data_IF_296022066995
#
_entry.id   IF_296022066995
#
_cell.length_a   1.000
_cell.length_b   1.000
_cell.length_c   1.000
_cell.angle_alpha   90.00
_cell.angle_beta   90.00
_cell.angle_gamma   90.00
#
_symmetry.space_group_name_H-M   'P 1'
#
loop_
_entity.id
_entity.type
_entity.pdbx_description
1 polymer ?
#
# COMPACT_ATOMS: atom_id res chain seq x y z
N UNK A 1 21.77 -6.60 -14.38
CA UNK A 1 21.68 -8.21 -15.31
C UNK A 1 20.86 -9.01 -14.63
N UNK A 2 21.47 -10.34 -13.55
CA UNK A 2 20.46 -10.90 -13.17
C UNK A 2 19.46 -10.55 -12.72
N UNK A 3 19.83 -9.90 -11.73
CA UNK A 3 18.54 -9.68 -10.30
C UNK A 3 17.47 -9.10 -11.11
N UNK A 4 17.76 -8.15 -12.22
CA UNK A 4 16.58 -7.44 -12.88
C UNK A 4 15.68 -8.50 -13.54
N UNK A 5 16.36 -9.34 -14.22
CA UNK A 5 15.42 -10.73 -14.91
C UNK A 5 14.72 -11.73 -13.84
N UNK A 6 15.91 -11.92 -13.04
CA UNK A 6 14.95 -13.11 -12.25
C UNK A 6 14.29 -12.16 -10.93
N UNK A 7 14.15 -10.83 -11.22
CA UNK A 7 12.92 -10.33 -9.76
C UNK A 7 11.53 -10.10 -10.36
N UNK A 8 11.48 -10.46 -12.05
CA UNK A 8 10.45 -10.63 -12.89
C UNK A 8 9.69 -12.17 -12.17
N UNK A 9 8.50 -11.64 -11.99
CA UNK A 9 7.60 -12.78 -11.20
C UNK A 9 7.54 -13.67 -12.59
N UNK A 10 7.22 -15.26 -12.72
CA UNK A 10 7.11 -16.42 -13.85
C UNK A 10 5.73 -16.04 -14.24
N UNK A 11 4.82 -15.56 -13.01
CA UNK A 11 3.44 -15.81 -12.86
C UNK A 11 2.66 -14.59 -12.46
N UNK A 12 1.53 -14.46 -13.13
CA UNK A 12 0.64 -13.28 -12.23
C UNK A 12 0.10 -13.62 -10.83
N UNK A 13 0.27 -14.94 -10.22
CA UNK A 13 -0.14 -15.31 -9.26
C UNK A 13 -0.02 -14.69 -7.83
N UNK A 14 0.80 -13.61 -7.64
CA UNK A 14 1.43 -12.83 -6.59
C UNK A 14 0.50 -11.49 -6.26
N UNK A 15 0.48 -11.08 -7.72
CA UNK A 15 -0.96 -10.11 -7.92
C UNK A 15 -2.22 -10.50 -7.47
N UNK A 16 -2.41 -11.01 -7.92
CA UNK A 16 -3.85 -12.08 -7.90
C UNK A 16 -3.97 -12.05 -6.58
N UNK A 17 -3.29 -13.02 -5.65
CA UNK A 17 -2.88 -13.20 -4.09
C UNK A 17 -3.39 -11.71 -3.14
N UNK A 18 -2.70 -10.61 -3.72
CA UNK A 18 -2.41 -9.44 -3.49
C UNK A 18 -3.83 -8.88 -3.47
N UNK A 19 -4.49 -9.03 -4.98
CA UNK A 19 -5.72 -8.23 -4.61
C UNK A 19 -6.76 -9.26 -4.08
N UNK A 20 -6.55 -10.37 -4.15
CA UNK A 20 -7.91 -11.45 -3.09
C UNK A 20 -7.80 -10.97 -1.87
N UNK A 21 -6.51 -10.32 -0.90
CA UNK A 21 -6.55 -10.09 0.24
C UNK A 21 -7.52 -8.42 0.25
N UNK A 22 -7.44 -7.96 -0.52
CA UNK A 22 -7.84 -6.63 -1.21
C UNK A 22 -9.30 -6.58 -1.11
N UNK A 23 -10.21 -7.76 -1.58
CA UNK A 23 -11.40 -7.48 -1.43
C UNK A 23 -12.12 -7.01 -0.31
N UNK A 24 -11.83 -7.15 0.98
CA UNK A 24 -12.29 -5.88 2.35
C UNK A 24 -12.35 -4.44 2.02
N UNK A 25 -11.32 -3.72 1.16
CA UNK A 25 -11.40 -2.41 0.77
C UNK A 25 -11.91 -2.73 -0.22
N UNK A 26 -11.88 -2.94 -1.34
CA UNK A 26 -12.78 -2.36 -2.46
C UNK A 26 -14.33 -3.14 -2.44
N UNK A 27 -14.45 -4.03 -2.19
CA UNK A 27 -16.09 -4.35 -2.45
C UNK A 27 -17.07 -4.79 -1.11
N UNK A 28 -16.31 -5.14 -0.11
CA UNK A 28 -17.86 -5.45 0.94
C UNK A 28 -18.20 -4.28 1.77
N UNK A 29 -17.26 -3.19 2.18
CA UNK A 29 -17.95 -2.30 3.04
C UNK A 29 -18.64 -0.82 2.43
N UNK A 30 -18.49 -0.66 1.37
CA UNK A 30 -18.89 0.76 0.30
C UNK A 30 -17.42 1.56 0.89
N UNK A 31 -16.40 1.47 1.42
CA UNK A 31 -15.86 1.97 1.69
C UNK A 31 -15.28 2.81 0.48
N UNK A 32 -15.56 4.25 0.31
CA UNK A 32 -15.29 5.55 -0.37
C UNK A 32 -13.46 5.96 -0.70
N UNK A 33 -12.94 4.83 -0.60
CA UNK A 33 -11.84 4.97 -1.14
C UNK A 33 -11.49 4.52 -2.28
N UNK A 34 -10.40 6.19 -2.68
CA UNK A 34 -9.57 6.28 -3.92
C UNK A 34 -8.82 5.36 -4.22
N UNK A 35 -9.02 4.94 -5.57
CA UNK A 35 -7.91 3.96 -5.90
C UNK A 35 -6.10 4.07 -5.67
N UNK A 36 -6.01 5.53 -5.41
CA UNK A 36 -4.86 5.33 -4.75
C UNK A 36 -4.57 5.14 -3.21
N UNK A 37 -5.47 5.34 -2.47
CA UNK A 37 -5.60 4.85 -1.18
C UNK A 37 -5.82 3.41 -1.18
N UNK A 38 -6.48 2.39 -1.95
CA UNK A 38 -6.47 0.82 -1.92
C UNK A 38 -5.47 0.83 -2.13
N UNK A 39 -4.39 1.35 -3.37
CA UNK A 39 -3.07 0.57 -4.17
C UNK A 39 -1.89 0.83 -2.53
N UNK A 40 -2.10 2.15 -1.80
CA UNK A 40 -0.96 2.24 -0.72
C UNK A 40 -1.12 1.06 0.39
N UNK A 41 -2.73 1.09 0.75
CA UNK A 41 -2.89 0.46 1.74
C UNK A 41 -3.01 -1.41 1.58
N UNK A 42 -2.68 -1.82 0.29
CA UNK A 42 -2.62 -2.80 -0.05
C UNK A 42 -0.59 -3.30 0.06
N UNK A 43 -0.03 -2.44 -0.30
CA UNK A 43 1.41 -2.24 -0.55
C UNK A 43 1.77 -2.44 0.90
N UNK A 44 1.30 -1.34 1.97
CA UNK A 44 1.68 -1.49 3.46
C UNK A 44 1.40 -2.70 4.34
N UNK A 45 0.03 -3.31 3.74
CA UNK A 45 -0.17 -4.32 4.53
C UNK A 45 1.07 -5.44 4.13
N UNK A 46 1.43 -5.38 2.61
CA UNK A 46 2.34 -6.46 2.61
C UNK A 46 3.49 -6.22 3.00
N UNK A 47 4.32 -4.66 3.40
CA UNK A 47 5.29 -4.81 4.14
C UNK A 47 5.43 -5.14 5.49
N UNK A 48 4.12 -4.70 6.20
CA UNK A 48 3.73 -5.17 7.50
C UNK A 48 4.46 -6.63 7.32
N UNK A 49 3.31 -7.52 6.62
CA UNK A 49 3.54 -8.75 6.87
C UNK A 49 5.42 -9.20 6.46
N UNK A 50 5.83 -8.24 5.75
CA UNK A 50 7.24 -9.00 5.19
C UNK A 50 8.38 -7.97 6.33
N UNK A 51 8.06 -7.90 7.23
CA UNK A 51 8.53 -7.15 8.87
C UNK A 51 9.21 -6.06 8.25
N UNK A 52 9.37 -5.34 6.73
CA UNK A 52 9.43 -3.97 6.43
C UNK A 52 9.27 -2.89 7.36
N UNK A 53 8.10 -2.73 7.46
CA UNK A 53 7.69 -2.03 9.09
C UNK A 53 7.11 -2.38 9.54
N UNK A 54 7.10 -1.37 10.95
CA UNK A 54 6.89 -2.17 12.27
C UNK A 54 5.59 -1.23 12.76
N UNK A 55 4.75 -1.63 14.06
CA UNK A 55 4.04 -0.66 14.53
C UNK A 55 4.91 0.73 14.90
N UNK A 56 6.13 0.70 15.56
CA UNK A 56 6.80 1.94 15.89
C UNK A 56 6.88 2.98 14.43
N UNK A 57 7.34 2.47 13.41
CA UNK A 57 7.57 3.04 12.20
C UNK A 57 5.74 3.84 11.93
N UNK A 58 4.61 2.91 12.14
CA UNK A 58 3.69 3.67 11.95
C UNK A 58 3.42 4.66 13.05
N UNK A 59 3.47 4.49 14.17
CA UNK A 59 3.15 5.61 15.50
C UNK A 59 3.86 6.68 14.90
N UNK A 60 5.65 6.70 14.67
CA UNK A 60 6.06 7.85 14.46
C UNK A 60 5.51 8.46 13.24
N UNK A 61 5.31 7.91 12.30
CA UNK A 61 4.96 8.73 10.78
C UNK A 61 3.16 9.10 11.15
N UNK A 62 2.32 9.01 12.40
CA UNK A 62 1.42 9.53 12.53
C UNK A 62 1.72 10.11 13.72
N UNK A 63 2.25 9.91 14.35
CA UNK A 63 2.22 11.11 16.23
C UNK A 63 2.15 12.66 15.51
N UNK A 64 2.37 12.99 14.45
CA UNK A 64 2.16 14.42 14.28
C UNK A 64 1.35 14.69 12.87
N UNK A 65 0.74 14.11 12.39
CA UNK A 65 -0.09 14.30 11.42
C UNK A 65 -1.55 14.56 12.04
N UNK A 66 -1.90 15.79 11.38
CA UNK A 66 -3.14 16.70 11.86
C UNK A 66 -4.27 15.50 11.41
N UNK A 67 -5.69 15.51 12.53
CA UNK A 67 -6.08 15.03 12.08
C UNK A 67 -7.45 15.91 10.78
N UNK A 68 -7.94 14.85 9.45
CA UNK A 68 -7.76 14.91 8.42
C UNK A 68 -9.42 15.65 8.90
N UNK A 69 -9.89 17.23 8.40
CA UNK A 69 -11.18 17.36 8.66
C UNK A 69 -11.43 17.53 7.03
N UNK A 70 -12.78 16.63 7.18
CA UNK A 70 -13.62 16.21 5.60
C UNK A 70 -13.03 15.36 5.05
N UNK A 71 -13.69 14.91 3.61
CA UNK A 71 -13.62 14.02 3.00
C UNK A 71 -12.85 13.97 1.34
N UNK A 72 -12.45 14.86 1.53
CA UNK A 72 -11.45 15.58 0.36
C UNK A 72 -10.57 14.08 -0.45
N UNK A 73 -10.43 14.32 -1.39
CA UNK A 73 -9.63 13.20 -2.39
C UNK A 73 -8.22 13.96 -2.32
N UNK A 74 -7.16 13.43 -1.59
CA UNK A 74 -5.68 14.45 -1.50
C UNK A 74 -4.77 13.13 -2.73
N UNK A 75 -4.81 13.78 -3.80
CA UNK A 75 -3.54 12.83 -4.20
C UNK A 75 -2.15 13.30 -3.86
N UNK A 76 -2.05 11.49 -4.11
CA UNK A 76 -0.43 11.52 -3.33
C UNK A 76 0.40 12.38 -4.09
N UNK A 77 1.60 12.94 -3.60
CA UNK A 77 2.68 13.53 -3.99
C UNK A 77 3.60 12.39 -5.26
N UNK A 78 3.46 13.41 -6.75
CA UNK A 78 4.78 12.49 -7.31
C UNK A 78 5.55 11.49 -6.65
N UNK A 79 6.08 10.21 -7.12
CA UNK A 79 7.10 9.25 -6.56
C UNK A 79 6.91 8.99 -5.08
N UNK A 80 5.64 8.81 -4.54
CA UNK A 80 5.14 8.57 -2.91
C UNK A 80 5.48 6.94 -2.80
N UNK A 81 5.19 6.58 -4.31
CA UNK A 81 5.61 4.85 -4.23
C UNK A 81 6.77 4.21 -4.96
N UNK A 82 7.90 5.36 -4.71
CA UNK A 82 8.96 4.69 -4.74
C UNK A 82 10.25 4.09 -3.19
N UNK A 83 9.94 2.92 -3.97
CA UNK A 83 11.13 1.98 -3.25
C UNK A 83 12.58 2.64 -3.25
N UNK A 84 13.00 3.34 -2.08
CA UNK A 84 14.35 3.68 -2.16
C UNK A 84 15.26 2.48 -2.03
N UNK A 85 15.83 2.22 -2.78
CA UNK A 85 16.96 1.21 -2.85
C UNK A 85 18.69 1.77 -2.09
#
# INVERSE_FOLDING_TARGET
>A
MARDYLSIPATSVDVERTFSKGRNLLTNRRNRLVGQTVRSLLCLGDWISAGIVTNKDIVRAVSGLPDIEGDDEVEMGAGWDKILK
#
